data_IF_309111979420
#
_entry.id   IF_309111979420
#
_cell.length_a   1.000
_cell.length_b   1.000
_cell.length_c   1.000
_cell.angle_alpha   90.00
_cell.angle_beta   90.00
_cell.angle_gamma   90.00
#
_symmetry.space_group_name_H-M   'P 1'
#
loop_
_entity.id
_entity.type
_entity.pdbx_description
1 polymer ?
#
# COMPACT_ATOMS: atom_id res chain seq x y z
N UNK A 1 6.86 16.10 28.71
CA UNK A 1 6.98 16.84 30.00
C UNK A 1 6.91 18.41 30.25
N UNK A 2 8.00 19.22 29.52
CA UNK A 2 7.25 20.38 29.72
C UNK A 2 6.08 20.78 29.26
N UNK A 3 5.33 20.37 28.54
CA UNK A 3 4.07 20.46 27.72
C UNK A 3 2.94 20.10 28.68
N UNK A 4 3.26 19.08 29.64
CA UNK A 4 1.95 18.34 29.80
C UNK A 4 2.22 19.16 31.05
N UNK A 5 3.34 19.14 31.91
CA UNK A 5 2.97 20.07 33.20
C UNK A 5 2.57 21.41 33.11
N UNK A 6 2.49 22.01 31.98
CA UNK A 6 1.91 23.15 31.62
C UNK A 6 0.24 23.17 31.70
N UNK A 7 -0.17 22.26 30.87
CA UNK A 7 -1.18 21.67 30.29
C UNK A 7 -1.87 21.55 31.20
N UNK A 8 -1.61 20.34 32.39
CA UNK A 8 -2.55 20.29 33.65
C UNK A 8 -2.13 21.24 34.87
N UNK A 9 -1.01 21.77 34.75
CA UNK A 9 -1.01 23.03 35.69
C UNK A 9 -1.72 24.09 35.36
N UNK A 10 -2.39 24.56 34.27
CA UNK A 10 -2.80 25.54 33.58
C UNK A 10 -4.00 25.44 33.40
N UNK A 11 -4.83 23.96 33.41
CA UNK A 11 -6.23 23.64 33.56
C UNK A 11 -6.76 23.37 35.25
N UNK A 12 -5.46 22.63 36.08
CA UNK A 12 -5.90 22.62 37.30
C UNK A 12 -6.10 24.02 38.43
N UNK A 13 -5.20 25.10 37.90
CA UNK A 13 -5.44 26.14 38.52
C UNK A 13 -6.32 26.92 37.63
N UNK A 14 -6.86 27.17 36.33
CA UNK A 14 -8.11 27.46 35.73
C UNK A 14 -9.36 27.01 37.02
N UNK A 15 -9.60 25.36 36.90
CA UNK A 15 -10.61 24.90 37.82
C UNK A 15 -10.92 24.79 39.78
N UNK A 16 -9.36 25.05 40.34
CA UNK A 16 -9.66 25.52 40.85
C UNK A 16 -10.31 27.27 41.45
N UNK A 17 -9.29 27.72 40.58
CA UNK A 17 -10.37 29.32 40.82
C UNK A 17 -11.60 29.18 40.36
N UNK A 18 -12.06 28.91 39.65
CA UNK A 18 -13.71 28.81 39.32
C UNK A 18 -14.55 27.88 40.63
N UNK A 19 -14.02 26.74 40.82
CA UNK A 19 -14.94 25.96 42.03
C UNK A 19 -14.32 26.95 43.33
N UNK A 20 -13.60 27.86 43.70
CA UNK A 20 -14.02 29.15 44.85
C UNK A 20 -14.25 30.13 44.71
N UNK A 21 -15.12 30.34 43.32
CA UNK A 21 -15.35 31.46 42.87
C UNK A 21 -16.76 31.56 42.42
N UNK A 22 -17.04 29.84 42.24
CA UNK A 22 -18.27 29.84 41.80
C UNK A 22 -19.56 29.69 42.68
N UNK A 23 -20.94 30.40 42.75
CA UNK A 23 -22.14 29.72 43.96
C UNK A 23 -22.57 28.62 43.33
N UNK A 24 -22.75 28.35 41.97
CA UNK A 24 -23.37 27.15 41.72
C UNK A 24 -22.78 26.28 40.07
N UNK A 25 -22.74 25.00 40.44
CA UNK A 25 -22.32 24.45 39.15
C UNK A 25 -22.40 24.56 37.83
N UNK A 26 -23.63 25.23 37.27
CA UNK A 26 -24.31 25.62 35.84
C UNK A 26 -23.26 27.01 35.83
N UNK A 27 -23.13 27.75 36.69
CA UNK A 27 -22.45 28.93 36.13
C UNK A 27 -21.13 28.47 36.24
N UNK A 28 -20.35 27.47 37.46
CA UNK A 28 -18.78 26.95 36.90
C UNK A 28 -19.04 26.46 35.24
N UNK A 29 -19.72 25.42 34.77
CA UNK A 29 -19.65 24.83 33.68
C UNK A 29 -19.78 26.24 32.36
N UNK A 30 -20.77 27.26 32.72
CA UNK A 30 -21.07 28.18 31.57
C UNK A 30 -19.09 28.87 31.57
N UNK A 31 -18.81 29.10 33.12
CA UNK A 31 -17.55 30.04 33.05
C UNK A 31 -16.94 29.39 32.82
N UNK A 32 -16.50 27.95 32.46
CA UNK A 32 -15.02 27.38 31.93
C UNK A 32 -15.70 27.31 30.60
N UNK A 33 -16.68 27.11 30.04
CA UNK A 33 -17.23 27.01 28.33
C UNK A 33 -16.51 28.14 27.41
N UNK A 34 -16.45 29.36 28.81
CA UNK A 34 -15.99 31.03 28.03
C UNK A 34 -14.66 31.02 27.77
N UNK A 35 -14.81 31.70 26.45
CA UNK A 35 -13.54 33.01 26.10
C UNK A 35 -12.24 31.63 26.45
N UNK A 36 -11.74 33.00 27.09
CA UNK A 36 -10.48 32.33 27.53
C UNK A 36 -10.21 31.11 28.27
N UNK A 37 -10.58 30.70 29.27
CA UNK A 37 -10.93 29.28 29.62
C UNK A 37 -11.33 27.96 28.59
N UNK A 38 -11.72 28.18 28.32
CA UNK A 38 -12.37 27.60 26.71
C UNK A 38 -10.74 26.61 25.94
N UNK A 39 -10.28 27.81 25.59
CA UNK A 39 -8.66 28.01 25.09
C UNK A 39 -8.05 26.78 26.39
N UNK A 40 -8.13 26.72 27.23
CA UNK A 40 -7.11 26.03 28.50
C UNK A 40 -7.81 24.90 28.24
N UNK A 41 -8.93 24.69 28.43
CA UNK A 41 -9.69 23.25 28.08
C UNK A 41 -9.40 22.52 27.12
N UNK A 42 -9.40 23.27 25.76
CA UNK A 42 -8.66 22.32 24.57
C UNK A 42 -7.47 22.15 24.67
N UNK A 43 -6.68 23.19 25.20
CA UNK A 43 -5.31 22.29 25.05
C UNK A 43 -5.15 20.97 25.88
N UNK A 44 -6.46 21.22 27.81
CA UNK A 44 -6.26 20.14 27.88
C UNK A 44 -6.80 18.78 27.75
N UNK A 45 -7.81 18.86 26.32
CA UNK A 45 -7.98 17.55 25.68
C UNK A 45 -7.15 17.13 24.66
N UNK A 46 -6.32 18.12 24.25
CA UNK A 46 -5.25 17.73 22.95
C UNK A 46 -4.56 17.25 23.73
N UNK A 47 -3.84 17.58 25.59
CA UNK A 47 -2.69 16.88 25.97
C UNK A 47 -3.57 15.93 26.38
N UNK A 48 -4.63 15.32 27.14
CA UNK A 48 -4.88 14.04 27.08
C UNK A 48 -5.59 13.12 25.67
N UNK A 49 -5.70 13.59 24.40
CA UNK A 49 -5.84 12.75 23.39
C UNK A 49 -4.07 12.42 22.60
N UNK A 50 -2.97 13.38 22.87
CA UNK A 50 -1.91 12.80 22.60
C UNK A 50 -1.44 11.71 23.25
N UNK A 51 -1.32 12.26 24.85
CA UNK A 51 -0.93 10.93 25.87
C UNK A 51 -1.73 9.79 25.67
N UNK A 52 -3.03 9.61 25.66
CA UNK A 52 -4.01 8.02 25.46
C UNK A 52 -3.26 7.82 23.82
N UNK A 53 -3.54 8.59 23.00
CA UNK A 53 -2.60 8.27 21.67
C UNK A 53 -1.25 7.43 21.91
N UNK A 54 -0.03 8.21 22.24
CA UNK A 54 0.99 7.54 22.60
C UNK A 54 1.20 5.92 23.80
N UNK A 55 0.19 6.62 24.83
CA UNK A 55 -0.05 4.87 25.71
C UNK A 55 -0.48 3.76 24.87
N UNK A 56 -1.35 4.28 23.88
CA UNK A 56 -2.04 3.05 23.32
C UNK A 56 -0.80 2.68 22.28
N UNK A 57 -0.58 3.45 21.50
CA UNK A 57 0.67 3.04 20.85
C UNK A 57 1.35 2.20 21.15
N UNK A 58 2.06 2.79 22.39
CA UNK A 58 3.02 2.21 23.00
C UNK A 58 2.83 0.32 23.91
N UNK A 59 1.37 0.44 24.52
CA UNK A 59 0.48 -0.79 25.09
C UNK A 59 0.70 -1.99 23.55
N UNK A 60 0.05 -1.27 22.57
CA UNK A 60 -0.18 -2.22 21.05
C UNK A 60 1.04 -2.48 20.56
N UNK A 61 1.42 -1.39 20.26
CA UNK A 61 3.00 -1.91 19.28
C UNK A 61 4.37 -2.29 19.99
N UNK A 62 4.56 -1.37 21.36
CA UNK A 62 5.67 -1.93 22.04
C UNK A 62 6.88 -1.02 21.65
N UNK A 63 7.31 -1.61 20.11
CA UNK A 63 8.80 -1.17 19.81
C UNK A 63 8.42 -0.25 18.29
N UNK A 64 8.58 0.55 18.33
CA UNK A 64 8.64 1.32 16.98
C UNK A 64 9.77 1.20 16.43
N UNK A 65 9.63 0.89 14.84
CA UNK A 65 10.79 0.29 13.85
C UNK A 65 10.87 1.95 12.89
N UNK A 66 12.03 1.97 12.36
CA UNK A 66 12.45 3.48 11.83
C UNK A 66 10.98 3.05 10.49
N UNK A 67 11.13 2.48 9.72
CA UNK A 67 9.92 2.53 8.53
C UNK A 67 8.73 2.92 8.79
N UNK A 68 8.40 2.93 10.02
CA UNK A 68 6.79 2.85 10.54
C UNK A 68 6.94 4.35 10.95
N UNK A 69 8.15 5.06 11.71
CA UNK A 69 8.28 6.22 11.88
C UNK A 69 8.63 6.93 10.37
N UNK A 70 9.15 6.87 9.37
CA UNK A 70 9.15 7.24 8.20
C UNK A 70 7.58 7.53 7.22
N UNK A 71 7.09 6.56 7.33
CA UNK A 71 5.49 6.44 6.77
C UNK A 71 4.36 7.40 7.69
N UNK A 72 4.81 7.25 8.88
CA UNK A 72 4.11 8.31 9.76
C UNK A 72 4.54 9.85 9.46
N UNK A 73 5.67 10.04 9.61
CA UNK A 73 5.99 11.54 9.76
C UNK A 73 5.44 11.75 7.66
N UNK A 74 5.22 11.29 7.03
CA UNK A 74 4.93 11.55 6.03
C UNK A 74 3.52 11.71 5.30
N UNK A 75 2.98 10.94 6.18
CA UNK A 75 1.19 10.71 5.64
C UNK A 75 0.25 11.81 6.65
N UNK A 76 1.12 11.88 8.28
CA UNK A 76 0.24 12.56 9.00
C UNK A 76 0.41 13.79 9.04
N UNK A 77 1.47 14.39 7.98
CA UNK A 77 0.96 16.32 8.52
C UNK A 77 0.32 16.68 6.85
N UNK A 78 0.12 15.89 6.21
CA UNK A 78 -1.27 16.27 5.32
C UNK A 78 -2.93 16.08 5.47
N UNK A 79 -2.40 15.17 6.46
CA UNK A 79 -3.81 14.69 6.83
C UNK A 79 -4.24 15.61 8.05
N UNK A 80 -3.46 15.73 8.86
CA UNK A 80 -3.76 16.82 10.09
C UNK A 80 -4.16 18.56 9.81
N UNK A 81 -3.28 18.57 8.77
CA UNK A 81 -4.35 20.06 8.29
C UNK A 81 -5.52 19.96 7.78
N UNK A 82 -5.55 18.72 6.83
CA UNK A 82 -6.92 18.15 6.19
C UNK A 82 -8.32 18.30 7.65
N UNK A 83 -7.92 17.73 8.70
CA UNK A 83 -8.54 18.30 10.29
C UNK A 83 -9.01 18.68 10.70
N UNK A 84 -7.47 20.35 10.83
CA UNK A 84 -7.68 21.21 11.03
C UNK A 84 -8.85 22.16 10.16
N UNK A 85 -8.79 22.15 8.90
CA UNK A 85 -9.55 22.75 8.22
C UNK A 85 -11.64 22.69 8.91
N UNK A 86 -11.33 20.85 9.45
CA UNK A 86 -12.94 20.53 9.74
C UNK A 86 -12.87 21.08 11.21
N UNK A 87 -11.70 20.99 11.90
CA UNK A 87 -11.89 21.85 13.40
C UNK A 87 -12.15 22.60 13.39
N UNK A 88 -12.07 24.01 12.62
CA UNK A 88 -12.51 25.16 12.89
C UNK A 88 -13.38 25.44 12.05
N UNK A 89 -14.48 24.23 11.14
CA UNK A 89 -15.43 24.62 10.15
C UNK A 89 -16.69 25.09 11.00
N UNK A 90 -16.67 24.57 12.94
CA UNK A 90 -18.19 24.67 13.04
C UNK A 90 -18.20 25.44 14.35
N UNK A 91 -19.25 25.49 15.48
CA UNK A 91 -18.74 26.70 16.17
C UNK A 91 -18.40 25.41 18.08
N UNK A 92 -18.74 23.99 17.59
CA UNK A 92 -18.78 23.24 18.43
C UNK A 92 -17.20 22.38 18.64
N UNK A 93 -16.20 23.36 19.20
CA UNK A 93 -14.85 23.19 19.43
C UNK A 93 -14.28 22.02 20.05
N UNK A 94 -15.14 22.02 20.93
CA UNK A 94 -15.25 21.08 22.02
C UNK A 94 -15.03 19.48 21.48
N UNK A 95 -16.48 19.14 20.94
CA UNK A 95 -16.42 17.97 20.22
C UNK A 95 -15.59 17.94 19.12
N UNK A 96 -15.38 18.88 18.10
CA UNK A 96 -14.71 18.66 16.94
C UNK A 96 -13.07 18.63 17.61
N UNK A 97 -12.55 18.72 18.54
CA UNK A 97 -11.24 18.70 19.06
C UNK A 97 -11.35 17.46 19.38
N UNK A 98 -11.86 16.55 20.21
CA UNK A 98 -12.28 15.37 20.54
C UNK A 98 -12.19 14.03 19.03
N UNK A 99 -12.96 15.07 18.25
CA UNK A 99 -13.22 13.76 16.96
C UNK A 99 -11.68 13.96 16.11
N UNK A 100 -11.06 15.45 15.93
CA UNK A 100 -9.61 15.24 15.68
C UNK A 100 -8.79 14.68 16.64
N UNK A 101 -8.64 14.33 17.84
CA UNK A 101 -7.72 13.65 18.63
C UNK A 101 -7.82 11.98 18.24
N UNK A 102 -9.53 11.60 18.52
CA UNK A 102 -9.94 9.98 17.83
C UNK A 102 -9.69 9.80 16.03
N UNK A 103 -9.66 10.46 15.39
CA UNK A 103 -9.36 9.82 13.82
C UNK A 103 -7.66 10.34 13.93
N UNK A 104 -7.22 10.78 14.65
CA UNK A 104 -5.67 10.72 14.29
C UNK A 104 -4.66 9.87 14.85
N UNK A 105 -5.38 9.62 16.05
CA UNK A 105 -5.53 8.42 16.68
C UNK A 105 -5.48 7.24 15.55
N UNK A 106 -6.52 7.25 15.23
CA UNK A 106 -7.15 5.67 14.40
C UNK A 106 -6.44 5.63 13.20
N UNK A 107 -6.01 6.73 12.47
CA UNK A 107 -5.41 7.00 10.97
C UNK A 107 -3.70 5.69 11.81
N UNK A 108 -3.22 6.81 12.63
CA UNK A 108 -1.70 6.11 13.35
C UNK A 108 -2.29 4.67 13.24
N UNK A 109 -3.06 4.34 14.18
CA UNK A 109 -3.32 2.51 14.79
C UNK A 109 -3.48 1.99 12.97
N UNK A 110 -3.99 2.83 12.33
CA UNK A 110 -3.91 2.14 10.38
C UNK A 110 -2.89 1.96 10.36
N UNK A 111 -2.21 2.63 10.00
CA UNK A 111 -0.16 3.30 9.44
C UNK A 111 0.16 1.95 10.02
N UNK A 112 0.22 1.84 11.61
CA UNK A 112 1.37 0.84 12.46
C UNK A 112 0.68 -0.58 11.82
N UNK A 113 -0.46 -0.89 11.86
CA UNK A 113 -1.08 -2.25 11.70
C UNK A 113 -0.61 -2.58 10.26
N UNK A 114 -0.70 -1.90 9.38
CA UNK A 114 -0.36 -2.06 7.60
C UNK A 114 1.10 -2.46 7.97
N UNK A 115 1.61 -2.14 8.32
CA UNK A 115 2.95 -2.15 8.46
C UNK A 115 3.62 -3.62 9.40
N UNK A 116 2.93 -3.16 10.16
CA UNK A 116 3.15 -4.85 11.04
C UNK A 116 3.01 -5.79 10.58
N UNK A 117 1.72 -6.17 9.53
CA UNK A 117 1.00 -7.11 8.87
C UNK A 117 1.84 -7.53 7.79
N UNK A 118 2.69 -6.23 7.13
CA UNK A 118 3.23 -6.15 5.97
C UNK A 118 4.89 -7.08 6.59
N UNK A 119 4.82 -6.56 7.21
CA UNK A 119 6.29 -7.11 8.10
C UNK A 119 6.18 -8.46 8.90
N UNK A 120 5.16 -9.30 9.35
CA UNK A 120 4.70 -10.66 9.67
C UNK A 120 4.68 -11.38 8.26
N UNK A 121 4.18 -10.98 7.30
CA UNK A 121 4.37 -11.34 5.98
C UNK A 121 5.40 -11.90 5.90
N UNK A 122 6.80 -11.02 5.53
CA UNK A 122 8.07 -11.00 5.58
C UNK A 122 8.68 -12.24 6.46
N UNK A 123 8.18 -11.96 7.70
CA UNK A 123 8.93 -12.84 8.14
C UNK A 123 8.21 -14.60 8.63
N UNK A 124 6.97 -14.61 8.19
CA UNK A 124 5.97 -16.05 7.52
C UNK A 124 7.18 -16.49 6.39
N UNK A 125 7.18 -15.66 5.46
CA UNK A 125 8.51 -16.05 3.87
C UNK A 125 9.47 -16.71 4.64
N UNK A 126 10.38 -15.68 5.34
CA UNK A 126 11.39 -16.23 5.90
C UNK A 126 11.73 -17.53 6.77
N UNK A 127 10.45 -17.63 7.39
CA UNK A 127 10.41 -19.29 8.22
C UNK A 127 10.19 -20.14 7.48
N UNK A 128 8.91 -19.79 6.31
CA UNK A 128 9.06 -20.65 5.27
C UNK A 128 10.12 -21.34 4.75
N UNK A 129 11.57 -20.81 4.60
CA UNK A 129 12.41 -21.40 3.41
C UNK A 129 13.79 -22.06 4.25
N UNK A 130 13.09 -21.86 6.49
CA UNK A 130 14.01 -22.44 6.75
C UNK A 130 13.57 -24.28 7.74
N UNK A 131 11.86 -24.08 7.18
CA UNK A 131 11.47 -25.36 8.06
C UNK A 131 10.22 -25.44 6.99
N UNK A 132 9.97 -26.99 6.89
CA UNK A 132 8.55 -27.54 6.40
C UNK A 132 7.31 -27.04 6.90
N UNK A 133 6.65 -26.23 6.31
CA UNK A 133 5.34 -25.96 7.09
C UNK A 133 4.09 -27.00 6.36
N UNK A 134 3.31 -26.83 7.08
CA UNK A 134 1.72 -27.29 6.38
C UNK A 134 0.93 -25.96 6.51
N UNK A 135 -0.15 -26.37 5.76
CA UNK A 135 -1.12 -25.52 5.41
C UNK A 135 -1.54 -24.68 6.57
N UNK A 136 -1.87 -25.29 7.45
CA UNK A 136 -2.67 -25.20 8.39
C UNK A 136 -1.89 -24.06 9.20
N UNK A 137 -0.77 -24.56 9.79
CA UNK A 137 0.05 -23.68 10.22
C UNK A 137 0.54 -22.39 10.13
N UNK A 138 0.41 -22.27 8.19
CA UNK A 138 0.63 -20.79 8.15
C UNK A 138 -0.70 -19.80 8.24
N UNK A 139 -1.93 -20.53 7.89
CA UNK A 139 -3.11 -20.22 8.42
C UNK A 139 -3.30 -19.87 10.21
N UNK A 140 -2.89 -21.03 11.16
CA UNK A 140 -2.64 -20.50 12.35
C UNK A 140 -1.99 -19.31 12.93
N UNK A 141 -0.55 -18.99 11.48
CA UNK A 141 0.52 -18.15 12.27
C UNK A 141 -0.37 -17.10 11.74
N UNK A 142 -0.64 -16.41 10.99
CA UNK A 142 -1.73 -15.30 10.24
C UNK A 142 -2.48 -15.20 10.97
N UNK A 143 -3.88 -15.79 11.53
CA UNK A 143 -5.06 -15.39 11.99
C UNK A 143 -4.90 -15.48 13.52
N UNK A 144 -3.79 -16.10 14.25
CA UNK A 144 -3.41 -16.02 15.67
C UNK A 144 -2.97 -14.61 16.12
N UNK A 145 -1.70 -13.86 15.30
CA UNK A 145 -1.23 -12.59 15.33
C UNK A 145 -2.06 -11.70 15.92
N UNK A 146 -1.47 -10.81 16.81
CA UNK A 146 -2.34 -9.92 17.43
C UNK A 146 -2.77 -9.01 16.40
N UNK A 147 -1.83 -8.53 15.82
CA UNK A 147 -1.93 -7.77 14.36
C UNK A 147 -3.11 -7.53 13.44
N UNK A 148 -3.31 -9.23 13.08
CA UNK A 148 -4.45 -9.10 11.92
C UNK A 148 -5.44 -9.23 13.27
N UNK A 149 -5.67 -9.86 14.09
CA UNK A 149 -6.68 -9.98 15.03
C UNK A 149 -7.01 -7.94 15.59
N UNK A 150 -6.24 -7.44 15.63
CA UNK A 150 -6.68 -6.02 15.67
C UNK A 150 -6.91 -5.18 14.51
N UNK A 151 -6.30 -5.44 12.83
CA UNK A 151 -6.94 -5.44 12.16
C UNK A 151 -8.58 -5.66 11.91
N UNK A 152 -9.11 -7.25 12.23
CA UNK A 152 -10.59 -7.28 12.52
C UNK A 152 -11.51 -6.69 13.34
N UNK A 153 -10.88 -5.59 14.62
CA UNK A 153 -11.30 -5.09 15.38
C UNK A 153 -11.37 -3.40 14.66
N UNK A 154 -10.33 -2.95 14.01
CA UNK A 154 -10.48 -2.07 13.63
C UNK A 154 -11.68 -1.57 12.73
N UNK A 155 -12.02 -2.87 11.77
CA UNK A 155 -13.00 -2.87 10.61
C UNK A 155 -14.24 -2.10 10.69
N UNK A 156 -15.12 -3.33 11.78
CA UNK A 156 -15.93 -2.93 12.47
C UNK A 156 -15.87 -1.38 13.37
N UNK A 157 -14.95 -1.25 14.13
CA UNK A 157 -15.13 -0.02 14.88
C UNK A 157 -15.04 1.43 14.07
N UNK A 158 -14.29 0.93 12.52
CA UNK A 158 -14.39 2.54 12.11
C UNK A 158 -15.74 2.78 10.90
N UNK A 159 -16.66 1.10 10.92
CA UNK A 159 -17.88 1.44 10.34
C UNK A 159 -18.74 2.03 11.54
N UNK A 160 -18.66 1.24 12.23
CA UNK A 160 -19.63 1.47 13.60
C UNK A 160 -19.32 3.50 14.04
N UNK A 161 -18.34 3.82 13.86
CA UNK A 161 -18.28 5.67 14.41
C UNK A 161 -18.36 5.87 13.14
N UNK A 162 -18.40 5.75 11.96
CA UNK A 162 -19.01 6.72 10.68
C UNK A 162 -20.49 6.71 10.62
N UNK A 163 -21.29 5.61 11.17
CA UNK A 163 -22.49 5.47 10.93
C UNK A 163 -23.45 5.83 11.97
N UNK A 164 -22.30 6.21 13.35
CA UNK A 164 -23.11 6.94 14.43
C UNK A 164 -22.48 8.68 14.46
N UNK A 165 -21.77 8.76 13.52
CA UNK A 165 -21.38 10.30 13.54
C UNK A 165 -22.74 10.59 11.92
N UNK A 166 -22.99 9.61 10.98
CA UNK A 166 -24.32 10.00 10.03
C UNK A 166 -25.05 10.13 10.72
N UNK A 167 -25.71 8.76 11.24
CA UNK A 167 -26.79 9.11 11.91
C UNK A 167 -27.31 10.45 12.47
N UNK A 168 -26.30 11.14 13.66
CA UNK A 168 -26.17 12.37 14.81
C UNK A 168 -26.79 13.32 13.34
N UNK A 169 -26.28 13.62 12.47
CA UNK A 169 -26.48 14.28 11.50
C UNK A 169 -27.86 14.47 10.98
N UNK A 170 -28.76 12.99 10.75
CA UNK A 170 -29.65 12.57 10.25
C UNK A 170 -30.71 13.21 11.20
N UNK A 171 -30.34 12.98 12.22
CA UNK A 171 -31.53 13.89 13.54
C UNK A 171 -31.56 14.60 13.44
N UNK A 172 -30.84 15.53 12.94
CA UNK A 172 -30.43 16.83 13.01
C UNK A 172 -30.29 17.36 14.34
N UNK A 173 -29.51 16.90 15.01
CA UNK A 173 -28.36 16.80 16.17
C UNK A 173 -26.85 16.89 16.41
N UNK A 174 -25.93 16.81 15.28
CA UNK A 174 -25.20 16.64 14.58
C UNK A 174 -25.10 18.28 13.52
N UNK A 175 -23.89 18.85 13.73
CA UNK A 175 -22.90 19.82 13.16
C UNK A 175 -22.53 19.61 11.56
N UNK A 176 -22.21 20.22 10.88
CA UNK A 176 -21.57 19.85 9.52
C UNK A 176 -20.49 19.08 9.47
N UNK A 177 -19.65 19.20 10.27
CA UNK A 177 -18.21 19.03 10.79
C UNK A 177 -18.08 17.44 11.75
N UNK A 178 -19.54 17.54 12.10
CA UNK A 178 -19.74 15.74 12.45
C UNK A 178 -19.66 15.09 11.34
N UNK A 179 -20.36 15.78 10.23
CA UNK A 179 -20.61 14.44 9.10
C UNK A 179 -19.35 14.70 8.35
N UNK A 180 -18.43 15.49 8.00
CA UNK A 180 -17.22 15.73 7.61
C UNK A 180 -16.38 14.63 8.39
N UNK A 181 -16.30 14.83 9.90
CA UNK A 181 -15.48 13.22 10.48
C UNK A 181 -15.62 12.03 10.42
N UNK A 182 -17.49 12.02 10.22
CA UNK A 182 -17.99 10.41 9.49
C UNK A 182 -17.28 10.25 8.46
N UNK A 183 -17.18 11.40 7.10
CA UNK A 183 -16.76 10.86 5.94
C UNK A 183 -15.21 10.51 6.34
N UNK A 184 -14.36 10.82 7.14
CA UNK A 184 -13.41 10.53 7.13
C UNK A 184 -12.68 9.19 7.61
N UNK A 185 -13.78 8.82 8.96
CA UNK A 185 -13.96 7.34 9.17
C UNK A 185 -14.36 6.80 8.36
N UNK A 186 -15.26 6.92 6.74
CA UNK A 186 -15.79 5.61 5.79
C UNK A 186 -14.57 5.90 4.85
N UNK A 187 -13.82 6.80 5.09
CA UNK A 187 -12.58 6.32 4.21
C UNK A 187 -11.20 5.34 5.06
N UNK A 188 -11.41 5.95 6.37
CA UNK A 188 -10.35 5.09 7.09
C UNK A 188 -11.16 3.78 6.86
N UNK A 189 -12.12 3.26 7.29
CA UNK A 189 -12.71 2.07 6.74
C UNK A 189 -12.79 1.39 5.22
N UNK A 190 -12.70 2.41 3.94
CA UNK A 190 -12.50 1.94 2.96
C UNK A 190 -10.93 1.38 2.52
N UNK A 191 -9.82 2.03 2.97
CA UNK A 191 -8.56 1.87 3.20
C UNK A 191 -8.26 0.88 4.19
N UNK A 192 -9.07 0.47 5.01
CA UNK A 192 -8.76 -1.12 5.85
C UNK A 192 -9.81 -2.09 5.05
N UNK A 193 -10.68 -2.16 4.95
CA UNK A 193 -11.36 -3.06 3.81
C UNK A 193 -10.10 -3.83 2.66
N UNK A 194 -9.94 -2.42 2.02
CA UNK A 194 -8.79 -3.06 1.05
C UNK A 194 -7.56 -3.24 1.59
N UNK A 195 -6.76 -3.35 2.15
CA UNK A 195 -5.78 -3.64 3.08
C UNK A 195 -5.91 -5.11 3.47
N UNK A 196 -7.36 -5.71 4.08
CA UNK A 196 -8.09 -7.01 4.62
C UNK A 196 -7.78 -7.54 3.19
N UNK A 197 -7.99 -7.00 2.10
CA UNK A 197 -8.03 -7.71 0.89
C UNK A 197 -6.91 -8.04 -0.02
N UNK A 198 -6.00 -7.53 0.18
CA UNK A 198 -4.56 -7.60 0.14
C UNK A 198 -3.93 -8.81 1.33
N UNK A 199 -4.38 -8.81 2.59
CA UNK A 199 -4.22 -9.66 3.16
C UNK A 199 -4.65 -11.08 2.58
N UNK A 200 -5.85 -11.30 2.19
CA UNK A 200 -6.57 -12.04 1.87
C UNK A 200 -5.70 -13.06 0.57
N UNK A 201 -5.55 -11.84 -0.24
CA UNK A 201 -4.46 -12.11 -1.74
C UNK A 201 -2.97 -12.92 -1.15
N UNK A 202 -2.22 -11.95 -0.39
CA UNK A 202 -0.85 -12.46 0.37
C UNK A 202 -1.17 -13.97 0.93
N UNK A 203 -1.96 -13.93 1.87
CA UNK A 203 -2.19 -15.63 2.64
C UNK A 203 -2.89 -16.82 1.47
N UNK A 204 -3.69 -16.32 0.43
CA UNK A 204 -4.01 -17.03 -0.31
C UNK A 204 -2.49 -17.59 -1.63
N UNK A 205 -1.56 -16.51 -2.26
CA UNK A 205 -0.34 -17.01 -2.81
C UNK A 205 0.56 -18.12 -1.55
N UNK A 206 0.37 -17.68 0.07
CA UNK A 206 1.50 -18.34 0.52
C UNK A 206 0.83 -19.53 0.76
N UNK A 207 -0.19 -19.89 0.90
CA UNK A 207 -1.01 -21.48 1.26
C UNK A 207 -1.15 -22.36 -0.35
N UNK A 208 -1.37 -21.78 -1.37
CA UNK A 208 -1.47 -22.22 -2.64
C UNK A 208 -0.44 -22.69 -3.04
N UNK A 209 0.59 -21.43 -3.55
CA UNK A 209 1.72 -21.22 -4.46
C UNK A 209 2.97 -21.70 -3.78
N UNK A 210 3.36 -21.30 -2.37
CA UNK A 210 4.25 -21.58 -1.59
C UNK A 210 4.26 -22.54 -0.61
N UNK A 211 3.68 -22.91 0.05
CA UNK A 211 3.20 -24.35 0.67
C UNK A 211 3.18 -25.59 -0.30
N UNK A 212 4.28 -25.79 -0.36
CA UNK A 212 4.00 -27.08 -1.48
C UNK A 212 3.78 -28.27 -0.41
N UNK A 213 3.09 -29.20 -0.43
CA UNK A 213 2.56 -30.61 0.35
C UNK A 213 3.63 -31.10 -0.15
N UNK A 214 5.09 -31.80 0.31
CA UNK A 214 5.78 -32.62 0.24
C UNK A 214 5.52 -33.84 0.01
N UNK A 215 4.48 -34.29 -0.94
CA UNK A 215 4.11 -35.55 -1.56
C UNK A 215 4.95 -36.13 -2.20
N UNK A 216 6.33 -36.78 -1.27
CA UNK A 216 7.41 -37.31 -1.89
C UNK A 216 7.63 -37.99 -3.38
N UNK A 217 6.39 -38.58 -3.86
CA UNK A 217 5.74 -39.43 -5.05
C UNK A 217 5.57 -38.35 -6.61
N UNK A 218 5.99 -37.54 -6.22
CA UNK A 218 6.43 -36.38 -8.00
C UNK A 218 7.60 -35.18 -8.28
N UNK A 219 8.63 -35.57 -7.10
CA UNK A 219 10.21 -35.08 -7.31
C UNK A 219 10.81 -35.28 -8.56
N UNK A 220 10.63 -36.38 -9.27
CA UNK A 220 11.12 -36.37 -10.72
C UNK A 220 10.83 -35.29 -11.64
N UNK A 221 9.66 -34.21 -11.55
CA UNK A 221 9.78 -33.16 -12.48
C UNK A 221 10.39 -31.64 -12.06
N UNK A 222 11.12 -31.14 -12.24
CA UNK A 222 11.69 -29.53 -11.77
C UNK A 222 10.90 -28.91 -12.81
N UNK A 223 10.30 -28.92 -13.16
CA UNK A 223 8.90 -28.37 -14.25
C UNK A 223 7.48 -28.12 -13.29
N UNK A 224 7.27 -28.90 -12.17
CA UNK A 224 5.90 -29.09 -11.33
C UNK A 224 6.38 -27.77 -10.32
N UNK A 225 7.53 -28.05 -10.10
CA UNK A 225 8.08 -26.24 -9.55
C UNK A 225 7.89 -25.03 -9.97
N UNK A 226 8.14 -24.56 -11.11
CA UNK A 226 7.99 -23.64 -11.47
C UNK A 226 5.94 -23.59 -11.92
N UNK A 227 5.16 -24.42 -11.96
CA UNK A 227 4.35 -24.43 -12.12
C UNK A 227 3.49 -24.17 -11.20
N UNK A 228 3.90 -24.01 -9.80
CA UNK A 228 3.07 -23.18 -9.00
C UNK A 228 3.75 -21.98 -8.68
N UNK A 229 4.16 -21.30 -10.14
CA UNK A 229 4.18 -19.44 -9.47
C UNK A 229 2.94 -19.12 -9.90
N UNK A 230 2.36 -18.09 -9.28
CA UNK A 230 1.46 -17.55 -9.30
C UNK A 230 1.33 -16.07 -10.61
N UNK A 231 1.45 -16.33 -11.73
CA UNK A 231 1.47 -15.77 -13.14
C UNK A 231 0.59 -14.47 -13.03
N UNK A 232 -0.48 -14.63 -12.54
CA UNK A 232 -1.54 -13.33 -12.25
C UNK A 232 -1.79 -12.36 -11.11
N UNK A 233 -0.67 -12.71 -10.25
CA UNK A 233 -0.55 -11.71 -8.96
C UNK A 233 -0.36 -10.57 -9.49
N UNK A 234 0.36 -10.15 -9.75
CA UNK A 234 0.65 -8.50 -10.15
C UNK A 234 -0.58 -8.06 -10.71
N UNK A 235 -1.17 -8.83 -11.94
CA UNK A 235 -2.26 -8.01 -12.43
C UNK A 235 -4.06 -8.00 -11.57
N UNK A 236 -3.66 -9.20 -10.21
CA UNK A 236 -4.55 -8.92 -9.19
C UNK A 236 -4.71 -8.24 -8.16
N UNK A 237 -3.12 -8.01 -7.55
CA UNK A 237 -2.80 -7.06 -6.61
C UNK A 237 -2.91 -5.35 -7.15
N UNK A 238 -3.00 -5.38 -8.24
CA UNK A 238 -3.12 -3.59 -9.32
C UNK A 238 -4.29 -3.56 -9.90
N UNK A 239 -4.82 -4.42 -10.06
CA UNK A 239 -6.47 -4.70 -9.94
C UNK A 239 -7.40 -4.36 -8.89
N UNK A 240 -7.03 -5.03 -7.86
CA UNK A 240 -7.67 -4.62 -6.22
C UNK A 240 -7.06 -3.13 -6.11
N UNK A 241 -5.99 -2.56 -6.38
CA UNK A 241 -5.46 -1.28 -6.10
C UNK A 241 -6.27 -0.46 -6.66
N UNK A 242 -6.45 -0.26 -8.03
CA UNK A 242 -7.59 0.17 -8.68
C UNK A 242 -8.95 0.12 -8.39
N UNK A 243 -9.63 -1.29 -8.21
CA UNK A 243 -10.94 -1.03 -7.49
C UNK A 243 -11.27 -0.16 -6.18
N UNK A 244 -9.89 -0.49 -5.45
CA UNK A 244 -9.99 0.23 -3.81
C UNK A 244 -9.70 2.04 -4.68
N UNK A 245 -9.39 2.14 -5.57
CA UNK A 245 -8.67 3.81 -5.89
C UNK A 245 -10.64 4.30 -6.54
N UNK A 246 -11.42 3.64 -7.12
CA UNK A 246 -12.21 3.95 -7.97
C UNK A 246 -13.43 3.79 -6.42
N UNK A 247 -13.24 3.20 -6.06
CA UNK A 247 -14.48 2.85 -4.68
C UNK A 247 -14.28 4.32 -3.89
N UNK A 248 -13.03 4.71 -3.81
CA UNK A 248 -12.73 6.27 -2.71
C UNK A 248 -13.59 6.77 -4.01
N UNK A 249 -12.95 7.17 -4.90
CA UNK A 249 -13.41 8.60 -5.93
C UNK A 249 -15.05 8.70 -6.16
N UNK A 250 -15.60 7.29 -6.12
CA UNK A 250 -17.27 7.37 -6.10
C UNK A 250 -17.95 7.81 -4.56
N UNK A 251 -17.20 7.40 -3.57
CA UNK A 251 -17.58 7.42 -2.64
C UNK A 251 -17.40 9.12 -2.26
N UNK A 252 -16.24 9.70 -2.37
CA UNK A 252 -16.33 10.88 -2.01
C UNK A 252 -17.09 12.22 -3.23
N UNK A 253 -17.17 11.28 -4.36
CA UNK A 253 -18.28 11.89 -5.27
C UNK A 253 -19.89 12.03 -4.86
N UNK A 254 -19.67 10.59 -4.79
CA UNK A 254 -20.97 10.59 -3.81
C UNK A 254 -21.74 11.77 -2.82
N UNK A 255 -20.98 11.78 -1.59
CA UNK A 255 -21.05 13.02 -0.49
C UNK A 255 -20.65 14.17 -1.14
N UNK A 256 -20.03 14.67 -2.42
CA UNK A 256 -19.63 15.69 -2.68
C UNK A 256 -21.33 16.43 -3.46
N UNK A 257 -21.75 15.10 -4.39
CA UNK A 257 -22.79 15.50 -4.55
C UNK A 257 -24.13 15.43 -4.20
N UNK A 258 -24.38 14.84 -3.17
CA UNK A 258 -25.59 14.55 -1.96
C UNK A 258 -25.23 16.42 -1.38
N UNK A 259 -24.16 16.43 -0.42
CA UNK A 259 -24.05 18.47 -0.37
C UNK A 259 -24.40 19.48 -1.51
N UNK A 260 -24.10 18.70 -2.52
CA UNK A 260 -24.10 20.29 -3.66
C UNK A 260 -25.49 20.10 -3.87
N UNK A 261 -26.45 19.13 -4.34
CA UNK A 261 -27.64 18.93 -5.03
C UNK A 261 -29.09 18.90 -3.75
N UNK A 262 -28.65 18.46 -2.73
CA UNK A 262 -29.65 18.63 -1.57
C UNK A 262 -29.42 19.67 -0.84
N UNK A 263 -28.65 19.85 -0.08
CA UNK A 263 -28.15 21.02 1.23
C UNK A 263 -28.02 22.20 0.85
N UNK A 264 -27.44 22.35 -0.32
CA UNK A 264 -27.34 23.75 -1.31
C UNK A 264 -25.99 24.20 -0.69
N UNK A 265 -25.33 23.89 0.45
CA UNK A 265 -24.62 24.19 1.29
C UNK A 265 -22.97 24.58 0.17
N UNK A 266 -22.27 25.31 0.80
CA UNK A 266 -20.90 25.42 0.57
C UNK A 266 -19.98 24.52 0.41
N UNK A 267 -18.96 23.93 -0.33
CA UNK A 267 -18.30 22.63 -0.64
C UNK A 267 -17.38 22.78 0.56
N UNK A 268 -17.17 21.73 1.47
CA UNK A 268 -16.13 21.90 2.28
C UNK A 268 -14.56 21.33 1.49
N UNK A 269 -13.49 22.72 1.73
CA UNK A 269 -12.38 22.42 1.01
C UNK A 269 -11.82 20.90 1.63
N UNK A 270 -12.04 20.28 2.53
CA UNK A 270 -11.60 18.48 2.96
C UNK A 270 -12.31 17.83 2.01
N UNK A 271 -13.47 17.99 1.37
CA UNK A 271 -14.25 16.96 0.74
C UNK A 271 -13.51 17.33 -0.74
N UNK A 272 -13.25 18.17 -1.40
CA UNK A 272 -13.03 18.55 -2.54
C UNK A 272 -11.49 18.39 -2.87
N UNK A 273 -10.43 18.44 -1.80
CA UNK A 273 -8.89 18.16 -1.87
C UNK A 273 -9.41 16.60 -1.82
N UNK A 274 -9.79 15.75 -0.81
CA UNK A 274 -10.24 14.65 -1.05
C UNK A 274 -10.61 13.50 -2.27
N UNK A 275 -11.59 14.22 -3.09
CA UNK A 275 -11.66 13.87 -4.47
C UNK A 275 -10.80 14.18 -5.48
N UNK A 276 -10.18 15.05 -5.60
CA UNK A 276 -9.33 15.41 -6.69
C UNK A 276 -7.98 14.37 -6.31
N UNK A 277 -7.17 14.40 -4.90
CA UNK A 277 -6.25 13.50 -4.75
C UNK A 277 -7.02 11.97 -5.23
N UNK A 278 -7.88 11.23 -4.51
CA UNK A 278 -8.40 10.42 -5.18
C UNK A 278 -8.37 9.92 -6.85
N UNK A 279 -8.90 10.80 -7.00
CA UNK A 279 -8.91 10.87 -9.02
C UNK A 279 -7.30 10.84 -9.24
N UNK A 280 -6.67 11.91 -8.93
CA UNK A 280 -4.93 11.40 -9.59
C UNK A 280 -4.67 9.94 -8.97
N UNK A 281 -4.71 9.83 -7.86
CA UNK A 281 -4.87 8.39 -7.39
C UNK A 281 -5.25 6.84 -8.52
N UNK A 282 -6.25 7.27 -8.74
CA UNK A 282 -6.63 6.24 -9.57
C UNK A 282 -6.13 6.22 -11.08
N UNK A 283 -6.22 7.42 -11.68
CA UNK A 283 -5.44 8.31 -13.09
C UNK A 283 -3.98 7.14 -12.74
N UNK A 284 -2.97 7.61 -12.12
CA UNK A 284 -2.00 6.73 -11.99
C UNK A 284 -1.91 5.42 -11.88
N UNK A 285 -2.64 4.95 -11.19
CA UNK A 285 -2.53 3.61 -10.44
C UNK A 285 -3.04 2.70 -12.11
N UNK A 286 -4.68 3.27 -12.66
CA UNK A 286 -4.62 2.39 -14.04
C UNK A 286 -3.48 2.89 -15.24
N UNK A 287 -2.59 3.78 -15.73
CA UNK A 287 -1.33 4.15 -16.01
C UNK A 287 -0.66 3.23 -15.37
N UNK A 288 -0.16 3.24 -14.38
CA UNK A 288 0.69 2.02 -14.15
C UNK A 288 0.17 0.82 -14.41
N UNK A 289 -1.01 0.48 -14.23
CA UNK A 289 -0.97 -1.34 -15.14
C UNK A 289 -1.17 -1.08 -16.20
N UNK A 290 -1.63 -0.20 -17.21
CA UNK A 290 -1.47 -0.32 -18.72
C UNK A 290 -0.13 0.05 -19.31
N UNK A 291 1.21 0.56 -18.30
CA UNK A 291 2.14 0.10 -18.72
C UNK A 291 2.93 -0.51 -18.53
N UNK A 292 2.81 -1.53 -17.31
CA UNK A 292 3.23 -2.90 -16.91
C UNK A 292 2.55 -3.97 -18.18
N UNK A 293 1.29 -3.75 -18.35
CA UNK A 293 1.06 -4.75 -19.43
C UNK A 293 1.31 -4.53 -20.82
N UNK A 294 1.57 -3.61 -21.01
CA UNK A 294 2.37 -2.66 -22.34
C UNK A 294 3.90 -3.53 -22.11
N UNK A 295 4.91 -3.19 -21.45
CA UNK A 295 6.24 -3.90 -21.04
C UNK A 295 6.00 -5.39 -21.40
N UNK A 296 4.95 -5.89 -21.03
CA UNK A 296 5.08 -7.39 -20.58
C UNK A 296 4.16 -8.46 -22.40
N UNK A 297 3.53 -7.42 -22.72
CA UNK A 297 3.01 -7.35 -24.21
C UNK A 297 4.10 -7.03 -25.66
N UNK A 298 4.49 -6.20 -25.30
CA UNK A 298 5.93 -5.47 -26.42
C UNK A 298 7.10 -6.86 -26.45
N UNK A 299 7.67 -6.89 -25.14
CA UNK A 299 8.73 -7.77 -25.14
C UNK A 299 8.02 -9.36 -26.12
N UNK A 300 7.20 -9.72 -25.65
CA UNK A 300 6.47 -11.10 -26.48
C UNK A 300 5.89 -10.94 -27.75
N UNK A 301 5.70 -10.05 -27.95
CA UNK A 301 5.12 -9.28 -30.06
C UNK A 301 6.18 -9.38 -30.76
N UNK A 302 7.82 -8.42 -29.82
CA UNK A 302 9.04 -8.32 -30.77
C UNK A 302 9.56 -9.85 -31.19
N UNK A 303 9.71 -10.01 -30.19
CA UNK A 303 10.43 -11.30 -30.22
C UNK A 303 9.94 -12.69 -31.54
N UNK A 304 10.58 -13.34 -31.95
CA UNK A 304 9.85 -14.05 -33.27
C UNK A 304 10.10 -15.89 -32.29
N UNK A 305 9.35 -16.69 -32.06
CA UNK A 305 9.53 -17.89 -31.78
C UNK A 305 10.60 -18.94 -32.74
N UNK A 306 11.54 -19.48 -32.52
CA UNK A 306 13.08 -20.11 -33.10
C UNK A 306 11.65 -21.48 -33.37
N UNK A 307 12.18 -22.11 -34.53
CA UNK A 307 12.07 -23.37 -35.41
C UNK A 307 12.21 -24.32 -34.29
N UNK A 308 12.31 -25.39 -34.57
CA UNK A 308 12.34 -26.51 -33.82
C UNK A 308 13.95 -27.01 -34.37
N UNK A 309 14.10 -26.55 -35.60
CA UNK A 309 15.76 -27.37 -36.21
C UNK A 309 16.68 -26.15 -35.69
N UNK A 310 16.19 -24.75 -35.84
CA UNK A 310 16.63 -23.69 -34.81
C UNK A 310 17.31 -23.96 -33.59
N UNK A 311 16.29 -24.06 -32.86
CA UNK A 311 16.52 -25.21 -31.29
C UNK A 311 17.82 -25.95 -30.89
N UNK A 312 17.26 -26.96 -32.18
CA UNK A 312 18.44 -27.79 -32.13
C UNK A 312 20.04 -27.43 -32.52
N UNK A 313 19.96 -26.78 -33.58
CA UNK A 313 21.42 -25.57 -33.77
C UNK A 313 22.11 -24.99 -32.43
N UNK A 314 21.28 -24.91 -31.04
CA UNK A 314 21.15 -23.92 -30.37
C UNK A 314 21.21 -24.71 -29.11
N UNK A 315 21.59 -26.17 -29.25
CA UNK A 315 21.76 -27.09 -28.19
C UNK A 315 21.00 -27.26 -26.99
N UNK A 316 19.65 -26.99 -27.35
CA UNK A 316 18.50 -26.87 -26.60
C UNK A 316 18.48 -26.24 -25.22
N UNK A 317 19.74 -25.63 -24.60
CA UNK A 317 19.96 -25.05 -23.23
C UNK A 317 19.84 -23.93 -23.51
N UNK A 318 19.07 -23.30 -22.16
CA UNK A 318 19.10 -21.66 -22.12
C UNK A 318 20.10 -21.57 -21.24
N UNK A 319 21.56 -20.75 -21.64
CA UNK A 319 22.41 -20.26 -21.10
C UNK A 319 22.49 -19.38 -19.82
N UNK A 320 21.35 -18.58 -19.59
CA UNK A 320 21.14 -17.95 -18.00
C UNK A 320 20.52 -19.36 -17.07
N UNK A 321 19.44 -20.18 -17.24
CA UNK A 321 18.94 -20.76 -16.05
C UNK A 321 19.67 -22.04 -16.02
N UNK A 322 20.26 -22.41 -17.35
CA UNK A 322 21.05 -23.74 -17.33
C UNK A 322 20.14 -24.58 -18.02
N UNK A 323 18.83 -24.65 -18.25
CA UNK A 323 17.80 -25.37 -18.20
C UNK A 323 17.07 -26.41 -19.63
N UNK A 324 17.11 -27.16 -19.85
CA UNK A 324 16.15 -27.23 -21.28
C UNK A 324 15.24 -26.49 -21.96
N UNK A 325 15.30 -26.10 -23.40
CA UNK A 325 13.85 -25.52 -23.85
C UNK A 325 13.61 -26.08 -24.64
N UNK A 326 12.46 -26.28 -24.49
CA UNK A 326 11.46 -27.59 -25.16
C UNK A 326 10.72 -26.45 -26.21
N UNK A 327 10.30 -27.03 -27.61
CA UNK A 327 9.36 -26.00 -27.89
C UNK A 327 7.40 -26.59 -27.85
N UNK A 328 6.77 -25.64 -27.94
CA UNK A 328 5.34 -25.74 -27.14
C UNK A 328 4.78 -27.18 -27.40
N UNK A 329 4.78 -26.83 -29.12
CA UNK A 329 3.94 -28.63 -29.61
C UNK A 329 4.38 -29.79 -29.09
N UNK A 330 5.83 -29.61 -29.22
CA UNK A 330 6.14 -30.93 -28.50
C UNK A 330 6.52 -31.23 -27.63
N UNK A 331 6.33 -30.22 -26.63
CA UNK A 331 6.05 -30.92 -24.89
C UNK A 331 4.90 -31.07 -24.73
N UNK A 332 3.66 -30.29 -25.17
CA UNK A 332 2.27 -30.68 -25.32
C UNK A 332 2.41 -32.15 -25.56
N UNK A 333 2.82 -32.79 -26.67
CA UNK A 333 2.64 -33.91 -27.04
C UNK A 333 2.77 -35.23 -26.18
N UNK A 334 4.16 -34.39 -25.91
CA UNK A 334 5.05 -35.66 -24.97
C UNK A 334 4.47 -35.75 -23.42
N UNK A 335 4.11 -34.80 -23.16
CA UNK A 335 3.77 -34.94 -21.39
C UNK A 335 2.52 -34.48 -21.35
N UNK A 336 1.42 -34.16 -22.70
CA UNK A 336 -0.13 -34.19 -22.53
C UNK A 336 -0.19 -33.24 -21.87
N UNK A 337 0.71 -32.13 -21.08
CA UNK A 337 0.31 -30.61 -21.07
C UNK A 337 0.85 -29.63 -21.57
N UNK A 338 0.48 -28.09 -21.66
CA UNK A 338 0.98 -27.15 -22.16
C UNK A 338 2.57 -26.79 -21.22
N UNK A 339 3.40 -26.46 -22.42
CA UNK A 339 4.25 -25.91 -21.56
C UNK A 339 4.40 -24.17 -21.06
N UNK A 340 4.78 -23.40 -19.88
CA UNK A 340 4.71 -22.75 -19.08
C UNK A 340 4.84 -21.61 -20.21
N UNK A 341 4.10 -20.74 -20.06
CA UNK A 341 4.60 -19.24 -21.18
C UNK A 341 5.66 -18.82 -20.96
N UNK A 342 6.33 -18.88 -19.58
CA UNK A 342 7.34 -18.33 -19.53
C UNK A 342 8.70 -19.12 -19.63
N UNK A 343 8.78 -20.33 -20.14
CA UNK A 343 9.72 -21.30 -20.71
C UNK A 343 9.78 -21.34 -22.40
N UNK A 344 8.64 -20.67 -23.02
CA UNK A 344 8.87 -20.25 -24.25
C UNK A 344 10.29 -20.06 -24.72
N UNK A 345 10.87 -20.41 -25.80
CA UNK A 345 11.79 -19.73 -26.45
C UNK A 345 11.77 -18.89 -26.61
N UNK A 346 12.90 -17.81 -26.75
CA UNK A 346 12.30 -17.04 -27.70
C UNK A 346 13.46 -16.26 -28.55
N UNK A 347 14.01 -15.94 -29.51
CA UNK A 347 14.73 -15.81 -30.31
C UNK A 347 15.28 -14.06 -30.33
N UNK A 348 16.36 -13.54 -30.55
CA UNK A 348 16.28 -11.78 -30.22
C UNK A 348 16.97 -12.01 -31.72
N UNK A 349 16.62 -10.81 -32.34
CA UNK A 349 17.54 -10.45 -33.50
C UNK A 349 18.95 -10.60 -33.69
N UNK A 350 19.57 -11.16 -32.66
CA UNK A 350 21.22 -11.08 -33.10
C UNK A 350 21.14 -12.96 -33.30
N UNK A 351 20.52 -13.54 -33.02
CA UNK A 351 20.37 -14.82 -33.25
C UNK A 351 20.44 -15.88 -31.88
N UNK A 352 20.73 -15.40 -30.98
CA UNK A 352 20.34 -16.07 -29.52
C UNK A 352 19.32 -16.63 -29.66
N UNK A 353 18.98 -17.73 -28.87
CA UNK A 353 17.56 -18.00 -28.19
C UNK A 353 17.56 -18.21 -26.74
N UNK A 354 16.64 -18.39 -25.99
CA UNK A 354 16.78 -17.73 -24.54
C UNK A 354 15.57 -18.12 -24.23
N UNK A 355 14.79 -19.02 -22.70
CA UNK A 355 13.34 -18.86 -22.00
C UNK A 355 13.10 -17.35 -21.67
N UNK A 356 11.77 -17.11 -22.11
CA UNK A 356 11.13 -15.44 -22.25
C UNK A 356 11.45 -14.60 -20.40
N UNK A 357 11.49 -15.82 -19.75
CA UNK A 357 11.05 -15.48 -18.21
C UNK A 357 12.96 -15.02 -18.12
N UNK A 358 14.06 -15.59 -18.46
CA UNK A 358 15.37 -15.53 -18.17
C UNK A 358 15.60 -14.23 -19.15
N UNK A 359 15.31 -13.59 -20.23
CA UNK A 359 15.34 -12.71 -20.43
C UNK A 359 14.10 -11.46 -20.31
N UNK A 360 12.97 -11.71 -19.84
CA UNK A 360 12.28 -10.39 -19.44
C UNK A 360 13.44 -10.31 -18.00
N UNK A 361 13.78 -11.02 -17.23
CA UNK A 361 14.58 -10.56 -16.01
C UNK A 361 15.94 -9.58 -16.38
N UNK A 362 16.48 -10.17 -17.07
CA UNK A 362 17.86 -9.81 -17.48
C UNK A 362 17.31 -8.32 -18.70
N UNK A 363 16.09 -8.41 -19.40
CA UNK A 363 15.94 -6.96 -20.13
C UNK A 363 15.55 -5.63 -19.53
N UNK A 364 14.93 -6.07 -17.84
CA UNK A 364 14.78 -5.20 -16.68
C UNK A 364 15.79 -4.49 -16.46
N UNK A 365 17.26 -5.47 -16.42
CA UNK A 365 18.44 -4.22 -15.63
C UNK A 365 19.34 -4.01 -16.65
N UNK A 366 19.29 -4.58 -17.80
CA UNK A 366 19.58 -3.97 -18.72
C UNK A 366 19.08 -4.40 -21.16
N UNK A 367 19.50 -3.16 -21.74
CA UNK A 367 18.56 -3.46 -22.79
C UNK A 367 19.35 -4.46 -23.79
N UNK A 368 20.36 -4.76 -23.26
CA UNK A 368 21.70 -5.84 -24.42
C UNK A 368 21.05 -7.23 -24.33
N UNK A 369 21.59 -8.20 -25.33
CA UNK A 369 21.74 -9.14 -25.19
C UNK A 369 22.74 -10.11 -24.58
N UNK A 370 22.40 -11.07 -23.54
CA UNK A 370 23.78 -11.67 -22.35
C UNK A 370 25.11 -12.12 -23.00
N UNK A 371 24.50 -12.57 -24.48
CA UNK A 371 25.72 -13.67 -25.14
C UNK A 371 26.54 -12.50 -25.71
N UNK A 372 26.08 -11.62 -26.73
CA UNK A 372 26.99 -10.87 -27.68
C UNK A 372 26.60 -9.27 -27.18
N UNK A 373 25.86 -8.70 -26.36
CA UNK A 373 25.92 -7.32 -25.68
C UNK A 373 24.83 -6.49 -26.85
N UNK A 374 24.72 -6.87 -28.37
CA UNK A 374 23.87 -6.22 -28.74
C UNK A 374 22.38 -5.97 -28.47
N UNK A 375 22.33 -4.25 -28.35
CA UNK A 375 20.66 -4.14 -27.95
C UNK A 375 20.27 -4.71 -28.88
N UNK A 376 18.76 -5.09 -28.08
CA UNK A 376 17.88 -6.20 -28.48
C UNK A 376 16.51 -4.84 -29.15
N UNK A 377 16.18 -3.69 -28.50
CA UNK A 377 15.63 -3.11 -29.04
C UNK A 377 15.85 -1.90 -30.08
N UNK A 378 16.47 -1.66 -30.90
CA UNK A 378 16.60 -0.74 -31.81
C UNK A 378 14.93 0.53 -31.73
N UNK A 379 15.44 1.30 -30.39
CA UNK A 379 14.70 2.44 -30.68
C UNK A 379 15.03 2.86 -31.61
N UNK A 380 13.68 3.23 -32.62
CA UNK A 380 14.15 4.33 -33.68
C UNK A 380 13.97 5.66 -33.59
N UNK A 381 15.64 5.99 -33.13
CA UNK A 381 15.64 7.24 -33.65
C UNK A 381 15.70 8.06 -35.02
N UNK A 382 14.56 8.96 -34.68
CA UNK A 382 15.14 10.06 -35.95
C UNK A 382 16.29 9.65 -35.93
N UNK A 383 16.62 10.02 -37.40
CA UNK A 383 17.92 9.94 -37.59
C UNK A 383 18.46 11.36 -37.72
N UNK A 384 19.10 11.89 -36.96
CA UNK A 384 19.69 13.31 -36.92
C UNK A 384 21.30 12.84 -37.42
N UNK A 385 21.76 12.55 -38.63
CA UNK A 385 23.35 12.95 -38.68
C UNK A 385 23.44 13.84 -37.96
N UNK A 386 24.36 13.91 -37.34
CA UNK A 386 25.41 14.89 -36.61
C UNK A 386 27.25 14.12 -36.61
N UNK A 387 27.62 13.74 -38.33
CA UNK A 387 29.05 13.96 -38.21
C UNK A 387 29.70 14.84 -37.38
N UNK A 388 30.45 14.66 -36.78
CA UNK A 388 31.86 14.97 -36.00
C UNK A 388 32.54 14.15 -35.39
N UNK A 389 33.60 13.98 -35.40
CA UNK A 389 35.42 13.75 -34.90
C UNK A 389 35.43 13.12 -33.41
N UNK A 390 35.83 11.91 -33.47
CA UNK A 390 36.61 11.40 -32.31
C UNK A 390 37.46 12.39 -31.86
N UNK A 391 37.70 12.38 -30.30
CA UNK A 391 39.15 12.66 -29.91
C UNK A 391 39.85 10.98 -29.07
N UNK A 392 41.05 10.93 -29.38
CA UNK A 392 42.02 9.85 -29.36
C UNK A 392 41.48 9.48 -27.66
N UNK A 393 41.68 8.08 -27.28
CA UNK A 393 41.24 7.56 -26.19
C UNK A 393 42.74 7.76 -25.76
N UNK A 394 42.85 8.25 -23.78
CA UNK A 394 43.83 8.12 -22.78
C UNK A 394 44.69 6.92 -22.65
N UNK A 395 45.77 6.75 -22.02
CA UNK A 395 46.82 5.69 -21.96
C UNK A 395 46.21 5.16 -20.68
N UNK A 396 46.67 4.08 -20.03
CA UNK A 396 46.15 3.29 -18.93
C UNK A 396 47.68 3.83 -18.15
N UNK A 397 47.33 4.20 -16.77
CA UNK A 397 47.99 4.58 -15.99
C UNK A 397 48.55 3.06 -14.90
N UNK A 398 49.52 2.65 -15.06
CA UNK A 398 50.23 1.71 -13.92
C UNK A 398 50.30 1.59 -12.99
N UNK A 399 49.66 0.25 -12.22
CA UNK A 399 50.04 0.31 -10.53
C UNK A 399 51.33 0.42 -10.29
N UNK A 400 51.59 0.67 -9.01
CA UNK A 400 52.94 0.46 -8.22
C UNK A 400 52.74 -0.89 -7.71
N UNK A 401 53.31 -2.14 -7.70
CA UNK A 401 53.73 -2.73 -6.53
C UNK A 401 55.40 -3.17 -6.23
N UNK A 402 55.63 -2.98 -4.99
CA UNK A 402 54.91 -3.58 -3.69
C UNK A 402 55.30 -2.83 -2.95
#
# INVERSE_FOLDING_TARGET
>A
LAYSAFSLGSFGASVLLLALNSYDFLTFLQELTDSFRLTILLNFIVFCCLSFGYLSVRVLFHRFRIIEIEHIADQLPFYALNLLFILFNDGNMILNTVLTGLTLLLKVHHIMTYERIDFLQVQVVNRMSQQQFSKARVFASFFLNAHVIYLFLLLPADFVLARFLAYDVFQGIGSMGSLLFGIQFGVLWLDCFAFLGKLILNVYELVFYRCVDVQEDLIEDEDVLEEHIWESRAVYVQGFEIYHSILKTLFYAAFLYTLYFHSRVALPIPLIQGCIVSIHQAFKKVYQLMSFLSHSRFLEDQLACPSEEELVAADYICIICREDMHFPETFAANRNRPLNPRKHPKKLQCGHILHLCCLKDWLERSNSCPLCRKVVFKKAQPVTERNATNPPAPTPVGRPEP
#
